data_IF_292969459804
#
_entry.id   IF_292969459804
#
_cell.length_a   1.000
_cell.length_b   1.000
_cell.length_c   1.000
_cell.angle_alpha   90.00
_cell.angle_beta   90.00
_cell.angle_gamma   90.00
#
_symmetry.space_group_name_H-M   'P 1'
#
loop_
_entity.id
_entity.type
_entity.pdbx_description
1 polymer ?
#
# COMPACT_ATOMS: atom_id res chain seq x y z
N UNK A 1 27.66 -4.24 39.34
CA UNK A 1 27.82 -3.05 38.11
C UNK A 1 26.99 -3.76 36.76
N UNK A 2 27.22 -4.68 36.49
CA UNK A 2 26.97 -5.56 35.23
C UNK A 2 25.69 -5.80 35.49
N UNK A 3 25.14 -6.39 36.38
CA UNK A 3 23.44 -6.45 36.33
C UNK A 3 22.24 -5.27 36.89
N UNK A 4 23.46 -4.22 37.16
CA UNK A 4 22.34 -3.20 36.89
C UNK A 4 22.08 -2.33 35.55
N UNK A 5 23.22 -2.69 34.92
CA UNK A 5 23.59 -1.89 33.63
C UNK A 5 22.85 -3.22 32.56
N UNK A 6 22.50 -4.39 32.69
CA UNK A 6 21.55 -5.08 31.82
C UNK A 6 20.20 -4.55 32.27
N UNK A 7 20.02 -4.14 33.59
CA UNK A 7 19.00 -4.10 33.97
C UNK A 7 18.16 -2.61 33.21
N UNK A 8 18.98 -2.04 33.76
CA UNK A 8 18.95 -0.61 32.66
C UNK A 8 18.35 -0.69 31.34
N UNK A 9 19.33 -1.46 30.79
CA UNK A 9 19.25 -1.50 29.21
C UNK A 9 17.94 -2.30 28.85
N UNK A 10 17.64 -2.98 29.73
CA UNK A 10 16.30 -4.08 29.31
C UNK A 10 15.43 -2.88 29.59
N UNK A 11 15.20 -2.27 30.67
CA UNK A 11 14.06 -1.09 30.37
C UNK A 11 13.81 0.04 29.80
N UNK A 12 15.02 0.19 29.15
CA UNK A 12 15.57 1.30 28.41
C UNK A 12 14.77 0.53 27.01
N UNK A 13 15.00 -0.51 27.01
CA UNK A 13 14.43 -1.07 24.88
C UNK A 13 12.95 -1.31 25.17
N UNK A 14 12.32 -1.88 26.57
CA UNK A 14 10.84 -1.36 26.95
C UNK A 14 10.46 -0.51 26.74
N UNK A 15 11.01 0.73 27.28
CA UNK A 15 10.46 1.96 27.31
C UNK A 15 10.50 2.69 25.84
N UNK A 16 11.90 2.20 25.19
CA UNK A 16 11.45 2.56 23.49
C UNK A 16 10.73 1.70 22.60
N UNK A 17 10.39 0.94 23.35
CA UNK A 17 9.47 -0.22 22.03
C UNK A 17 8.34 0.95 22.22
N UNK A 18 7.47 1.07 23.48
CA UNK A 18 6.45 1.68 24.29
C UNK A 18 5.99 3.23 23.22
N UNK A 19 7.22 3.97 23.62
CA UNK A 19 7.31 5.05 22.75
C UNK A 19 6.78 4.77 20.95
N UNK A 20 7.84 3.89 20.45
CA UNK A 20 7.30 3.77 19.09
C UNK A 20 6.41 3.63 18.82
N UNK A 21 5.02 2.32 19.94
CA UNK A 21 4.26 1.60 20.12
C UNK A 21 3.37 2.65 19.66
N UNK A 22 3.25 3.63 20.48
CA UNK A 22 2.30 4.61 21.19
C UNK A 22 2.21 6.06 20.52
N UNK A 23 3.68 6.18 19.81
CA UNK A 23 3.40 7.56 19.28
C UNK A 23 2.66 7.93 18.04
N UNK A 24 2.51 6.70 17.07
CA UNK A 24 2.25 6.49 15.57
C UNK A 24 0.35 6.92 15.76
N UNK A 25 -0.19 6.69 17.06
CA UNK A 25 -1.27 7.04 17.57
C UNK A 25 -1.51 8.88 17.61
N UNK A 26 -0.92 9.23 17.55
CA UNK A 26 -1.31 10.97 17.66
C UNK A 26 -1.57 11.63 16.14
N UNK A 27 -2.09 12.12 16.29
CA UNK A 27 -2.58 12.82 14.88
C UNK A 27 -1.32 14.11 14.24
N UNK A 28 -0.16 13.94 15.03
CA UNK A 28 0.87 14.67 14.15
C UNK A 28 1.04 13.95 12.39
N UNK A 29 1.10 14.96 11.77
CA UNK A 29 1.18 14.53 10.23
C UNK A 29 2.93 14.67 10.27
N UNK A 30 3.90 14.02 10.82
CA UNK A 30 5.40 14.04 10.74
C UNK A 30 6.28 12.40 10.65
N UNK A 31 6.99 12.58 9.18
CA UNK A 31 7.07 11.36 8.59
C UNK A 31 8.25 10.03 9.55
N UNK A 32 9.02 10.91 10.61
CA UNK A 32 9.48 9.94 11.76
C UNK A 32 8.62 9.77 12.77
N UNK A 33 7.36 10.57 13.32
CA UNK A 33 6.01 9.21 13.66
C UNK A 33 5.37 8.06 12.80
N UNK A 34 5.32 8.84 11.78
CA UNK A 34 4.50 7.30 11.04
C UNK A 34 4.94 6.46 10.92
N UNK A 35 6.57 6.79 10.20
CA UNK A 35 7.27 5.87 10.29
C UNK A 35 7.68 4.66 11.47
N UNK A 36 7.64 5.36 12.33
CA UNK A 36 7.48 4.16 13.38
C UNK A 36 6.28 3.47 13.13
N UNK A 37 5.32 3.42 12.77
CA UNK A 37 4.37 2.56 12.77
C UNK A 37 4.49 1.32 11.53
N UNK A 38 5.51 1.49 10.77
CA UNK A 38 5.77 0.51 9.74
C UNK A 38 6.88 -0.78 10.47
N UNK A 39 7.58 -0.73 11.74
CA UNK A 39 7.94 -1.99 11.52
C UNK A 39 7.45 -2.90 13.26
N UNK A 40 5.65 -3.49 13.15
CA UNK A 40 4.50 -3.39 13.94
C UNK A 40 5.36 -4.88 14.21
N UNK A 41 5.52 -5.93 12.98
CA UNK A 41 5.61 -7.14 12.91
C UNK A 41 6.90 -7.44 13.87
N UNK A 42 8.15 -7.00 13.59
CA UNK A 42 9.39 -6.93 14.42
C UNK A 42 9.11 -6.25 15.31
N UNK A 43 8.45 -5.17 15.91
CA UNK A 43 8.35 -4.77 17.60
C UNK A 43 7.22 -5.98 18.29
N UNK A 44 6.00 -6.65 17.52
CA UNK A 44 5.60 -7.66 17.68
C UNK A 44 6.48 -9.05 18.17
N UNK A 45 7.34 -9.51 17.42
CA UNK A 45 8.85 -10.38 18.23
C UNK A 45 9.27 -10.14 18.71
N UNK A 46 9.86 -8.27 18.99
CA UNK A 46 10.77 -8.26 19.94
C UNK A 46 10.30 -7.99 21.26
N UNK A 47 8.78 -7.84 21.29
CA UNK A 47 7.84 -7.65 22.72
C UNK A 47 7.81 -9.14 22.98
N UNK A 48 7.29 -10.40 22.39
CA UNK A 48 7.63 -11.69 22.90
C UNK A 48 8.94 -12.18 22.96
N UNK A 49 9.95 -11.56 22.55
CA UNK A 49 11.33 -12.05 22.80
C UNK A 49 11.89 -11.37 23.92
N UNK A 50 11.39 -10.28 24.16
CA UNK A 50 11.78 -9.63 26.06
C UNK A 50 10.44 -9.97 27.13
N UNK A 51 9.52 -10.93 26.79
CA UNK A 51 8.31 -10.88 28.08
C UNK A 51 9.27 -12.49 27.93
N UNK A 52 10.06 -13.69 27.31
CA UNK A 52 10.61 -14.82 27.61
C UNK A 52 11.83 -14.49 28.59
N UNK A 53 12.50 -13.02 27.80
CA UNK A 53 13.67 -12.57 28.71
C UNK A 53 13.21 -12.26 29.79
N UNK A 54 12.42 -11.93 30.21
CA UNK A 54 11.64 -11.38 31.75
C UNK A 54 11.20 -12.56 32.46
N UNK A 55 10.66 -13.57 31.81
CA UNK A 55 10.53 -15.14 32.44
C UNK A 55 11.47 -15.41 33.10
N UNK A 56 12.38 -15.23 32.49
CA UNK A 56 13.79 -16.78 33.15
C UNK A 56 14.86 -15.77 33.61
N UNK A 57 14.86 -14.21 33.19
CA UNK A 57 16.37 -13.61 34.16
C UNK A 57 15.93 -12.54 34.79
N UNK A 58 14.23 -12.28 35.14
CA UNK A 58 14.03 -10.93 36.01
C UNK A 58 13.70 -11.52 37.45
N UNK A 59 13.75 -11.24 38.76
CA UNK A 59 13.35 -11.37 39.83
C UNK A 59 11.60 -11.12 40.04
N UNK A 60 11.34 -11.80 40.72
CA UNK A 60 9.16 -11.93 40.82
C UNK A 60 8.90 -10.47 40.86
N UNK A 61 9.70 -9.83 41.62
CA UNK A 61 8.88 -8.13 41.46
C UNK A 61 8.96 -7.06 40.12
N UNK A 62 9.93 -7.24 39.78
CA UNK A 62 10.44 -6.41 38.50
C UNK A 62 9.90 -7.16 37.39
N UNK A 63 9.66 -8.63 37.08
CA UNK A 63 9.30 -9.36 36.42
C UNK A 63 7.67 -9.43 35.96
N UNK A 64 6.30 -9.28 37.17
CA UNK A 64 5.53 -9.15 37.12
C UNK A 64 4.97 -7.42 36.29
N UNK A 65 5.91 -6.43 36.45
CA UNK A 65 5.75 -5.40 35.97
C UNK A 65 6.28 -5.72 34.49
N UNK A 66 7.58 -6.33 34.09
CA UNK A 66 7.63 -6.18 33.08
C UNK A 66 6.62 -6.54 31.77
N UNK A 67 6.03 -8.25 32.42
CA UNK A 67 5.25 -8.73 31.95
C UNK A 67 3.91 -8.43 31.74
N UNK A 68 3.10 -7.58 32.64
CA UNK A 68 2.45 -6.76 32.39
C UNK A 68 2.41 -5.64 31.35
N UNK A 69 3.61 -4.76 31.35
CA UNK A 69 4.01 -3.88 30.53
C UNK A 69 3.89 -4.05 29.04
N UNK A 70 4.85 -5.51 28.66
CA UNK A 70 5.01 -6.47 26.96
C UNK A 70 3.70 -6.85 27.02
N UNK A 71 2.97 -7.17 27.94
CA UNK A 71 1.29 -7.75 27.23
C UNK A 71 0.20 -6.78 26.71
N UNK A 72 0.81 -5.33 27.22
CA UNK A 72 -0.11 -4.35 26.81
C UNK A 72 0.51 -3.79 25.26
N UNK A 73 1.49 -3.85 25.44
CA UNK A 73 2.14 -3.93 23.94
C UNK A 73 2.07 -4.56 22.91
N UNK A 74 2.14 -6.18 23.41
CA UNK A 74 2.08 -7.14 22.72
C UNK A 74 0.43 -6.86 21.99
N UNK A 75 -0.68 -6.51 22.75
CA UNK A 75 -1.79 -6.53 22.72
C UNK A 75 -1.89 -5.70 21.25
N UNK A 76 -1.42 -4.29 21.76
CA UNK A 76 -1.41 -3.38 20.53
C UNK A 76 -1.22 -3.84 19.07
N UNK A 77 0.15 -4.43 19.06
CA UNK A 77 0.63 -5.14 18.06
C UNK A 77 0.03 -6.12 17.25
N UNK A 78 -0.56 -7.04 18.17
CA UNK A 78 -1.24 -7.99 17.70
C UNK A 78 -2.81 -7.66 17.44
N UNK A 79 -3.33 -6.47 17.81
CA UNK A 79 -4.62 -5.81 16.87
C UNK A 79 -4.72 -5.49 15.58
N UNK A 80 -3.56 -4.63 15.32
CA UNK A 80 -2.72 -4.51 14.02
C UNK A 80 -2.62 -5.70 13.00
N UNK A 81 -2.02 -6.49 13.40
CA UNK A 81 -1.52 -7.87 12.56
C UNK A 81 -2.05 -8.66 12.06
N UNK A 82 -3.09 -9.12 13.41
CA UNK A 82 -4.22 -10.10 13.15
C UNK A 82 -5.05 -10.16 12.58
N UNK A 83 -5.58 -8.73 11.81
CA UNK A 83 -6.51 -8.47 10.47
C UNK A 83 -5.42 -8.99 9.44
N UNK A 84 -4.33 -9.13 9.28
CA UNK A 84 -3.78 -9.71 7.75
C UNK A 84 -2.78 -10.94 7.87
N UNK A 85 -3.86 -11.85 8.92
CA UNK A 85 -3.55 -13.20 8.89
C UNK A 85 -4.96 -13.92 8.56
N UNK A 86 -4.63 -15.21 8.19
CA UNK A 86 -5.69 -16.14 8.09
C UNK A 86 -6.59 -16.32 9.28
N UNK A 87 -6.54 -15.75 10.68
CA UNK A 87 -7.33 -16.08 11.41
C UNK A 87 -8.42 -14.85 12.09
N UNK A 88 -8.14 -13.69 10.69
CA UNK A 88 -8.98 -12.46 10.84
C UNK A 88 -10.27 -13.08 9.41
N UNK A 89 -11.57 -13.10 9.62
CA UNK A 89 -12.53 -12.59 8.80
C UNK A 89 -11.71 -11.85 7.38
N UNK A 90 -11.88 -12.51 6.48
CA UNK A 90 -11.62 -12.29 4.89
C UNK A 90 -12.39 -10.92 5.04
N UNK A 91 -11.94 -9.88 4.51
CA UNK A 91 -12.78 -8.71 4.11
C UNK A 91 -13.76 -8.69 2.74
N UNK A 92 -13.15 -8.59 1.53
CA UNK A 92 -13.53 -9.38 -0.01
C UNK A 92 -13.51 -10.55 0.08
N UNK A 93 -15.06 -10.83 -0.66
CA UNK A 93 -15.50 -12.00 -1.12
C UNK A 93 -14.75 -12.75 -1.82
N UNK A 94 -13.89 -13.86 -1.93
CA UNK A 94 -13.89 -14.66 -3.12
C UNK A 94 -14.67 -14.73 -4.19
N UNK A 95 -14.12 -15.15 -5.24
CA UNK A 95 -15.05 -15.30 -6.71
C UNK A 95 -15.22 -16.58 -6.28
N UNK A 96 -16.80 -17.43 -6.76
CA UNK A 96 -16.96 -18.40 -7.16
C UNK A 96 -16.38 -18.98 -8.09
N UNK A 97 -15.87 -20.40 -8.44
CA UNK A 97 -15.76 -20.92 -9.37
C UNK A 97 -15.99 -20.38 -11.04
N UNK A 98 -17.33 -19.90 -11.21
CA UNK A 98 -18.08 -19.83 -12.40
C UNK A 98 -17.69 -18.28 -12.56
N UNK A 99 -17.53 -17.57 -11.56
CA UNK A 99 -17.17 -16.30 -12.20
C UNK A 99 -15.67 -16.01 -12.19
N UNK A 100 -14.73 -17.10 -11.53
CA UNK A 100 -13.32 -16.89 -12.10
C UNK A 100 -12.97 -17.54 -13.11
N UNK A 101 -13.90 -18.55 -13.51
CA UNK A 101 -14.07 -18.68 -14.73
C UNK A 101 -14.75 -17.76 -16.08
N UNK A 102 -15.15 -16.43 -15.81
CA UNK A 102 -15.76 -15.72 -17.19
C UNK A 102 -15.04 -14.95 -17.13
N UNK A 103 -13.80 -15.38 -18.40
CA UNK A 103 -13.01 -14.47 -18.64
C UNK A 103 -13.24 -12.71 -18.99
N UNK A 104 -14.89 -12.94 -19.82
CA UNK A 104 -15.10 -11.64 -19.96
C UNK A 104 -15.64 -10.54 -18.83
N UNK A 105 -15.67 -11.07 -18.02
CA UNK A 105 -15.90 -10.02 -16.59
C UNK A 105 -14.49 -10.11 -15.69
N UNK A 106 -13.81 -10.72 -15.40
CA UNK A 106 -12.32 -10.80 -15.22
C UNK A 106 -11.47 -9.94 -15.48
N UNK A 107 -10.77 -9.11 -14.66
CA UNK A 107 -9.39 -8.66 -15.10
C UNK A 107 -8.40 -9.18 -13.81
N UNK A 108 -7.09 -9.39 -14.35
CA UNK A 108 -5.86 -9.51 -13.76
C UNK A 108 -4.83 -8.12 -14.13
N UNK A 109 -4.70 -7.40 -13.04
CA UNK A 109 -3.92 -5.93 -12.75
C UNK A 109 -2.43 -6.86 -11.82
N UNK A 110 -1.21 -6.23 -12.61
CA UNK A 110 0.12 -6.53 -12.16
C UNK A 110 0.76 -4.97 -11.80
N UNK A 111 0.75 -4.83 -10.80
CA UNK A 111 1.75 -3.54 -10.80
C UNK A 111 2.92 -3.66 -10.01
N UNK A 112 4.36 -2.68 -10.15
CA UNK A 112 5.70 -3.31 -9.80
C UNK A 112 5.73 -1.33 -9.93
N UNK A 113 6.38 -0.96 -8.16
CA UNK A 113 7.34 0.05 -8.13
C UNK A 113 9.02 -0.94 -9.00
N UNK A 114 9.76 -0.01 -9.55
CA UNK A 114 10.80 -0.96 -10.54
C UNK A 114 12.05 -0.14 -9.59
N UNK A 115 11.79 0.67 -8.87
CA UNK A 115 12.68 1.49 -8.97
C UNK A 115 13.82 2.21 -9.91
N UNK A 116 13.81 3.46 -9.37
CA UNK A 116 13.91 4.36 -11.00
C UNK A 116 15.72 3.74 -11.40
N UNK A 117 16.52 3.29 -10.74
CA UNK A 117 17.89 3.12 -10.96
C UNK A 117 18.06 1.99 -11.34
N UNK A 118 16.75 0.81 -10.97
CA UNK A 118 17.12 -0.82 -11.66
C UNK A 118 16.94 -0.45 -12.96
N UNK A 119 17.99 -1.37 -13.46
CA UNK A 119 18.36 -1.51 -15.32
C UNK A 119 18.02 -2.85 -15.46
N UNK A 120 17.22 -3.89 -14.89
CA UNK A 120 17.04 -5.36 -15.31
C UNK A 120 15.75 -5.04 -16.09
N UNK A 121 15.52 -4.76 -17.30
CA UNK A 121 14.18 -4.39 -17.93
C UNK A 121 13.81 -5.44 -17.87
N UNK A 122 14.47 -6.51 -18.60
CA UNK A 122 13.79 -7.89 -19.05
C UNK A 122 13.78 -8.36 -17.74
N UNK A 123 13.56 -8.59 -16.70
CA UNK A 123 13.34 -9.41 -15.69
C UNK A 123 11.44 -8.75 -15.29
N UNK A 124 11.41 -7.27 -15.50
CA UNK A 124 9.82 -7.17 -15.72
C UNK A 124 9.18 -7.60 -17.12
N UNK A 125 9.51 -7.09 -17.88
CA UNK A 125 9.12 -7.83 -19.27
C UNK A 125 8.83 -9.08 -19.44
N UNK A 126 9.62 -10.17 -18.84
CA UNK A 126 9.78 -11.60 -18.51
C UNK A 126 8.44 -11.68 -17.31
N UNK A 127 8.56 -11.49 -16.50
CA UNK A 127 7.54 -11.62 -15.57
C UNK A 127 5.95 -11.22 -16.24
N UNK A 128 6.13 -10.02 -17.09
CA UNK A 128 4.72 -10.03 -17.19
C UNK A 128 3.95 -10.71 -18.50
N UNK A 129 5.41 -11.41 -19.37
CA UNK A 129 5.36 -12.39 -20.49
C UNK A 129 4.39 -13.61 -20.02
N UNK A 130 5.44 -13.93 -18.75
CA UNK A 130 4.42 -15.31 -17.92
C UNK A 130 3.29 -15.23 -17.13
N UNK A 131 3.20 -13.99 -16.55
CA UNK A 131 1.94 -14.02 -15.62
C UNK A 131 0.70 -13.22 -16.62
N UNK A 132 1.14 -12.58 -17.73
CA UNK A 132 0.32 -12.69 -19.03
C UNK A 132 -0.99 -11.65 -18.53
N UNK A 133 -0.19 -10.64 -17.35
CA UNK A 133 -1.66 -9.53 -17.07
C UNK A 133 -2.71 -8.85 -17.80
N UNK A 134 -4.32 -8.50 -17.36
CA UNK A 134 -5.17 -7.93 -18.57
C UNK A 134 -4.25 -6.27 -18.15
N UNK A 135 -3.58 -5.93 -17.32
CA UNK A 135 -3.61 -4.60 -17.46
C UNK A 135 -1.91 -4.88 -16.35
N UNK A 136 -1.13 -4.23 -16.95
CA UNK A 136 0.55 -3.82 -16.31
C UNK A 136 0.57 -2.59 -16.12
N UNK A 137 1.05 -2.13 -14.65
CA UNK A 137 1.98 -0.92 -14.18
C UNK A 137 2.91 -1.26 -13.47
N UNK A 138 3.89 -0.10 -14.24
CA UNK A 138 5.42 0.35 -13.74
C UNK A 138 5.24 1.65 -13.00
N UNK A 139 5.66 1.90 -11.86
CA UNK A 139 5.97 2.93 -10.92
C UNK A 139 7.19 3.38 -11.04
N UNK A 140 8.05 4.65 -10.75
CA UNK A 140 9.38 4.94 -10.95
C UNK A 140 9.62 4.68 -12.23
N UNK A 141 9.39 5.28 -13.42
CA UNK A 141 9.74 4.57 -14.57
C UNK A 141 10.19 5.68 -15.39
N UNK A 142 11.58 6.13 -15.54
CA UNK A 142 12.22 7.00 -16.80
C UNK A 142 11.92 6.58 -18.24
N UNK A 143 12.63 7.97 -19.14
CA UNK A 143 12.31 7.16 -20.84
C UNK A 143 13.01 5.89 -20.89
N UNK A 144 13.99 5.49 -20.39
CA UNK A 144 14.34 4.23 -20.46
C UNK A 144 13.54 3.18 -20.32
N UNK A 145 13.10 3.02 -18.98
CA UNK A 145 12.33 1.86 -18.25
C UNK A 145 11.02 2.16 -19.16
N UNK A 146 10.52 3.40 -20.00
CA UNK A 146 9.09 3.12 -21.01
C UNK A 146 9.59 2.60 -22.50
N UNK A 147 11.05 3.06 -22.66
CA UNK A 147 11.16 2.23 -24.17
C UNK A 147 11.67 0.89 -23.93
N UNK A 148 12.14 0.40 -23.05
CA UNK A 148 12.21 -1.15 -22.61
C UNK A 148 10.98 -1.73 -22.57
N UNK A 149 10.21 -0.91 -21.82
CA UNK A 149 9.04 -1.97 -22.15
C UNK A 149 8.33 -2.10 -22.81
N UNK A 150 8.12 -0.73 -23.68
CA UNK A 150 7.41 -0.76 -25.15
C UNK A 150 8.01 -1.78 -26.10
N UNK A 151 9.53 -1.43 -26.04
CA UNK A 151 10.04 -2.70 -26.75
C UNK A 151 9.50 -4.16 -26.76
N UNK A 152 9.48 -4.44 -25.54
CA UNK A 152 8.84 -5.86 -25.06
C UNK A 152 7.89 -6.49 -25.30
N UNK A 153 6.62 -5.08 -24.84
CA UNK A 153 5.54 -5.20 -24.99
C UNK A 153 4.28 -4.72 -25.54
N UNK A 154 4.82 -3.63 -26.51
CA UNK A 154 4.12 -3.32 -27.50
C UNK A 154 2.70 -4.06 -28.14
N UNK A 155 3.53 -4.99 -28.65
CA UNK A 155 2.72 -6.17 -29.37
C UNK A 155 1.48 -6.52 -28.50
N UNK A 156 1.60 -7.02 -27.43
CA UNK A 156 0.29 -7.65 -26.56
C UNK A 156 -0.47 -6.53 -25.76
N UNK A 157 -0.28 -5.45 -26.00
CA UNK A 157 -0.72 -4.47 -24.78
C UNK A 157 -0.90 -3.35 -25.98
N UNK A 158 -2.22 -3.06 -26.94
CA UNK A 158 -3.21 -2.04 -27.80
C UNK A 158 -2.46 -0.59 -26.45
N UNK A 159 -3.35 -0.58 -25.81
CA UNK A 159 -3.11 0.88 -24.87
C UNK A 159 -2.25 0.86 -24.17
N UNK A 160 -1.62 2.70 -23.87
CA UNK A 160 -0.70 2.80 -23.42
C UNK A 160 -1.01 4.59 -22.65
N UNK A 161 -0.48 4.21 -21.49
CA UNK A 161 -0.04 5.94 -20.91
C UNK A 161 0.99 5.58 -20.49
N UNK A 162 1.82 7.27 -20.77
CA UNK A 162 3.28 7.37 -20.62
C UNK A 162 3.61 8.03 -19.89
N UNK A 163 3.68 8.41 -18.50
CA UNK A 163 4.40 9.73 -18.43
C UNK A 163 6.17 9.17 -17.54
N UNK A 164 6.67 9.11 -18.05
CA UNK A 164 8.21 8.79 -17.69
C UNK A 164 8.79 10.59 -17.27
N UNK A 165 9.27 10.10 -15.70
CA UNK A 165 10.13 11.49 -15.05
C UNK A 165 11.21 10.65 -14.70
N UNK A 166 12.40 11.89 -14.45
CA UNK A 166 13.42 11.28 -14.03
C UNK A 166 13.61 12.12 -12.58
N UNK A 167 12.53 12.38 -11.78
CA UNK A 167 12.41 12.30 -10.54
C UNK A 167 11.93 11.06 -9.53
N UNK A 168 11.81 9.90 -9.95
CA UNK A 168 11.16 9.15 -9.47
C UNK A 168 9.87 8.77 -9.30
N UNK A 169 8.92 9.54 -9.96
CA UNK A 169 7.08 9.85 -9.87
C UNK A 169 7.11 9.00 -11.41
N UNK A 170 7.68 8.57 -12.47
CA UNK A 170 6.94 8.28 -13.73
C UNK A 170 6.07 6.92 -13.43
N UNK A 171 4.99 7.11 -14.10
CA UNK A 171 3.91 5.75 -14.35
C UNK A 171 3.79 5.49 -15.62
N UNK A 172 3.25 4.09 -15.80
CA UNK A 172 3.13 3.91 -17.21
C UNK A 172 2.05 2.71 -16.96
N UNK A 173 1.07 2.65 -17.63
CA UNK A 173 0.08 2.01 -17.78
C UNK A 173 0.00 1.30 -18.76
N UNK A 174 -0.27 0.07 -18.82
CA UNK A 174 -0.38 -1.10 -20.11
C UNK A 174 -1.47 -1.79 -20.67
N UNK A 175 -2.51 -1.90 -20.67
CA UNK A 175 -3.83 -2.47 -21.38
C UNK A 175 -4.06 -3.30 -22.33
N UNK A 176 -4.76 -4.35 -22.03
CA UNK A 176 -5.19 -4.87 -23.01
C UNK A 176 -6.51 -4.28 -23.51
N UNK A 177 -7.24 -4.09 -22.16
CA UNK A 177 -8.61 -3.48 -22.18
C UNK A 177 -8.71 -2.11 -23.06
N UNK A 178 -9.69 -1.52 -23.33
CA UNK A 178 -9.77 -0.50 -23.97
C UNK A 178 -10.26 0.69 -22.70
N UNK A 179 -9.10 1.93 -22.61
CA UNK A 179 -9.32 3.07 -21.94
C UNK A 179 -9.98 3.79 -22.25
N UNK A 180 -10.84 4.71 -21.57
CA UNK A 180 -11.95 5.65 -21.72
C UNK A 180 -11.62 6.60 -20.79
N UNK A 181 -11.62 8.18 -21.31
CA UNK A 181 -11.83 9.17 -20.24
C UNK A 181 -10.34 9.42 -19.27
N UNK A 182 -9.36 8.78 -20.04
CA UNK A 182 -8.00 9.13 -19.40
C UNK A 182 -7.90 11.08 -18.98
N UNK A 183 -7.04 10.09 -18.04
CA UNK A 183 -6.18 11.83 -16.77
C UNK A 183 -5.55 11.41 -16.48
N UNK A 184 -4.03 11.83 -16.82
CA UNK A 184 -3.32 12.23 -16.36
C UNK A 184 -2.98 13.16 -15.48
N UNK A 185 -2.98 12.98 -13.29
CA UNK A 185 -3.45 14.30 -12.80
C UNK A 185 -1.80 14.68 -11.74
N UNK A 186 -1.50 15.70 -11.78
CA UNK A 186 -1.37 16.30 -10.25
C UNK A 186 -2.01 16.48 -9.25
N UNK A 187 -2.46 15.55 -8.74
CA UNK A 187 -3.75 15.90 -7.58
C UNK A 187 -3.71 16.79 -6.73
N UNK A 188 -2.41 16.79 -6.09
CA UNK A 188 -2.09 17.58 -4.93
C UNK A 188 -1.16 18.10 -4.98
N UNK A 189 0.34 17.84 -5.56
CA UNK A 189 1.81 18.36 -5.24
C UNK A 189 2.06 17.99 -6.91
N UNK A 190 2.86 19.02 -6.74
CA UNK A 190 3.40 19.24 -8.63
C UNK A 190 3.96 17.88 -8.82
N UNK A 191 3.99 17.91 -10.20
CA UNK A 191 5.43 16.69 -10.92
C UNK A 191 5.22 15.52 -9.59
N UNK A 192 4.13 14.76 -9.33
CA UNK A 192 3.78 13.80 -8.88
C UNK A 192 1.80 12.98 -9.69
N UNK A 193 2.55 12.44 -10.72
CA UNK A 193 1.39 11.85 -11.59
C UNK A 193 0.70 10.98 -11.15
N UNK A 194 -0.97 10.89 -10.89
CA UNK A 194 -1.50 10.09 -10.88
C UNK A 194 -2.41 9.56 -11.97
N UNK A 195 -3.07 8.54 -12.53
CA UNK A 195 -3.75 8.05 -13.54
C UNK A 195 -4.97 7.66 -13.25
N UNK A 196 -6.30 8.17 -13.58
CA UNK A 196 -7.96 7.86 -14.16
C UNK A 196 -7.83 7.71 -15.16
N UNK A 197 -8.72 6.42 -15.34
CA UNK A 197 -9.12 6.00 -16.46
C UNK A 197 -10.15 5.05 -16.30
N UNK A 198 -11.17 5.00 -17.14
CA UNK A 198 -12.60 4.31 -17.34
C UNK A 198 -11.65 3.12 -18.00
N UNK A 199 -12.09 1.69 -17.80
CA UNK A 199 -11.73 0.78 -18.05
C UNK A 199 -13.06 -0.34 -18.73
N UNK A 200 -13.02 -0.64 -19.96
CA UNK A 200 -14.09 -1.36 -20.33
C UNK A 200 -13.77 -2.94 -20.65
N UNK A 201 -14.34 -3.81 -20.01
CA UNK A 201 -14.73 -5.31 -19.57
C UNK A 201 -14.92 -5.57 -21.19
N UNK A 202 -14.12 -6.93 -21.48
CA UNK A 202 -14.65 -7.58 -22.78
C UNK A 202 -16.24 -8.16 -22.94
N UNK A 203 -17.29 -7.78 -21.62
CA UNK A 203 -18.67 -8.05 -21.70
C UNK A 203 -18.86 -6.73 -22.09
N UNK A 204 -18.41 -5.72 -21.97
CA UNK A 204 -19.22 -4.26 -22.06
C UNK A 204 -19.45 -3.41 -20.92
N UNK A 205 -19.14 -4.10 -19.55
CA UNK A 205 -18.88 -3.22 -17.99
C UNK A 205 -17.71 -2.47 -18.10
N UNK A 206 -17.97 -1.19 -17.38
CA UNK A 206 -17.04 -0.21 -17.31
C UNK A 206 -16.81 0.24 -15.71
N UNK A 207 -15.82 0.12 -15.23
CA UNK A 207 -14.97 0.29 -14.01
C UNK A 207 -14.13 1.60 -14.61
N UNK A 208 -13.82 2.25 -13.07
CA UNK A 208 -12.51 3.19 -13.07
C UNK A 208 -11.19 2.24 -12.35
N UNK A 209 -10.44 2.77 -12.97
CA UNK A 209 -9.06 2.38 -12.33
C UNK A 209 -8.36 3.95 -12.00
N UNK A 210 -7.91 4.00 -11.00
CA UNK A 210 -6.65 4.56 -10.58
C UNK A 210 -5.79 4.00 -9.95
N UNK A 211 -4.42 5.04 -10.58
CA UNK A 211 -2.97 4.67 -10.44
C UNK A 211 -2.30 5.35 -9.20
N UNK A 212 -1.75 4.95 -8.36
CA UNK A 212 -1.53 6.61 -7.28
C UNK A 212 0.43 6.70 -6.95
N UNK A 213 0.74 7.23 -6.77
CA UNK A 213 2.23 7.11 -6.02
C UNK A 213 2.55 7.93 -5.33
N UNK A 214 1.65 8.34 -4.28
CA UNK A 214 2.38 9.58 -3.49
C UNK A 214 3.35 10.08 -3.05
N UNK A 215 4.03 10.60 -2.18
CA UNK A 215 5.04 11.20 -2.05
C UNK A 215 5.63 10.13 -0.45
N UNK A 216 7.00 9.39 -0.42
CA UNK A 216 7.46 8.86 0.65
C UNK A 216 7.15 9.66 1.94
N UNK A 217 7.15 8.94 3.34
CA UNK A 217 7.33 9.78 4.35
C UNK A 217 8.85 9.51 4.51
N UNK A 218 9.08 10.83 5.09
CA UNK A 218 10.64 10.60 5.68
C UNK A 218 10.91 11.68 6.89
N UNK A 219 11.61 11.17 7.32
CA UNK A 219 11.81 11.84 9.11
C UNK A 219 12.13 13.03 8.73
N UNK A 220 12.66 13.78 8.16
CA UNK A 220 12.52 15.05 7.93
C UNK A 220 11.30 16.17 7.48
N UNK A 221 10.86 15.52 7.11
CA UNK A 221 9.50 16.00 6.47
C UNK A 221 8.11 15.68 6.71
N UNK A 222 6.59 16.56 6.51
CA UNK A 222 5.41 16.21 7.05
C UNK A 222 4.86 15.29 6.21
N UNK A 223 4.10 15.05 6.61
CA UNK A 223 3.10 13.59 5.09
C UNK A 223 2.42 13.91 4.91
N UNK A 224 1.64 15.42 4.86
CA UNK A 224 0.34 15.71 4.43
C UNK A 224 0.45 15.93 2.80
N UNK A 225 1.41 16.02 1.91
CA UNK A 225 1.32 15.87 0.92
C UNK A 225 0.55 14.12 0.37
N UNK A 226 1.47 13.13 1.10
CA UNK A 226 1.08 11.88 0.96
C UNK A 226 -0.60 11.74 1.21
N UNK A 227 -0.44 12.17 2.80
CA UNK A 227 -1.94 11.67 3.13
C UNK A 227 -3.08 12.54 2.75
N UNK A 228 -3.20 14.05 2.35
CA UNK A 228 -4.18 14.11 1.52
C UNK A 228 -4.25 13.91 0.03
N UNK A 229 -2.97 13.35 -1.00
CA UNK A 229 -3.38 12.28 -1.61
C UNK A 229 -4.67 11.41 -2.14
N UNK A 230 -3.77 10.65 -1.03
CA UNK A 230 -4.42 9.18 -0.67
C UNK A 230 -5.97 9.59 -0.18
N UNK A 231 -6.39 10.43 0.37
CA UNK A 231 -7.61 10.84 0.42
C UNK A 231 -8.49 11.56 -0.76
N UNK A 232 -7.87 12.49 -0.80
CA UNK A 232 -8.43 12.45 -2.60
C UNK A 232 -8.89 11.82 -3.10
N UNK A 233 -7.95 10.65 -3.69
CA UNK A 233 -8.39 9.74 -4.30
C UNK A 233 -9.35 8.79 -3.57
N UNK A 234 -9.29 8.87 -2.30
CA UNK A 234 -10.57 8.01 -1.69
C UNK A 234 -12.01 8.72 -1.83
N UNK A 235 -11.84 10.43 -1.71
CA UNK A 235 -13.34 10.62 -1.75
C UNK A 235 -13.63 10.35 -3.21
N UNK A 236 -13.13 11.01 -4.32
CA UNK A 236 -13.10 11.21 -5.68
C UNK A 236 -13.83 9.62 -6.01
N UNK A 237 -13.17 8.26 -5.86
CA UNK A 237 -13.60 7.10 -5.51
C UNK A 237 -14.97 6.95 -5.49
N UNK A 238 -15.28 7.46 -3.95
CA UNK A 238 -16.28 7.17 -3.67
C UNK A 238 -17.85 7.88 -4.18
N UNK A 239 -17.57 8.71 -5.40
CA UNK A 239 -18.74 9.55 -5.86
C UNK A 239 -18.59 9.22 -7.68
N UNK A 240 -17.40 8.06 -7.58
CA UNK A 240 -17.43 7.57 -9.64
C UNK A 240 -18.95 6.66 -9.42
N UNK A 241 -19.55 6.96 -10.64
CA UNK A 241 -20.66 6.23 -11.21
C UNK A 241 -20.77 5.13 -11.50
N UNK A 242 -19.10 4.63 -11.60
CA UNK A 242 -18.91 3.09 -12.13
C UNK A 242 -17.92 2.67 -10.95
N UNK A 243 -18.14 1.19 -10.67
CA UNK A 243 -16.96 0.32 -9.66
C UNK A 243 -15.22 0.57 -10.29
N UNK A 244 -14.87 0.87 -8.65
CA UNK A 244 -13.62 1.20 -8.84
C UNK A 244 -12.34 0.42 -8.14
N UNK A 245 -11.52 0.50 -8.76
CA UNK A 245 -10.06 0.21 -8.31
C UNK A 245 -9.11 0.84 -8.19
N UNK A 246 -8.96 1.52 -7.04
CA UNK A 246 -7.32 1.62 -6.48
C UNK A 246 -5.62 1.21 -6.22
N UNK A 247 -4.82 1.48 -6.92
CA UNK A 247 -3.59 1.01 -6.97
C UNK A 247 -1.87 1.33 -6.95
N UNK A 248 -1.57 0.90 -6.22
CA UNK A 248 0.03 1.20 -6.80
C UNK A 248 1.12 1.43 -5.68
N UNK A 249 1.51 2.17 -5.68
CA UNK A 249 2.73 2.11 -3.99
C UNK A 249 2.50 3.52 -3.36
N UNK A 250 1.64 3.19 -2.23
CA UNK A 250 1.32 4.04 -1.85
C UNK A 250 2.00 4.82 -0.40
N UNK A 251 2.92 4.08 -0.24
CA UNK A 251 4.13 4.24 0.87
C UNK A 251 3.85 4.45 2.11
N UNK A 252 2.77 3.78 2.30
CA UNK A 252 2.91 3.26 3.69
C UNK A 252 2.04 1.76 3.79
N UNK A 253 1.71 1.90 5.26
CA UNK A 253 1.64 0.32 5.22
C UNK A 253 0.12 0.12 6.04
N UNK A 254 -0.03 -1.11 5.15
CA UNK A 254 -1.46 -1.51 5.41
C UNK A 254 -2.55 -1.09 6.60
N UNK A 255 -1.79 -1.11 7.80
CA UNK A 255 -2.27 -1.20 9.20
C UNK A 255 -2.00 0.15 9.32
N UNK A 256 -2.14 1.28 8.47
CA UNK A 256 -1.57 2.86 8.61
C UNK A 256 -2.81 3.63 8.90
N UNK A 257 -2.66 4.22 9.89
CA UNK A 257 -4.13 5.60 9.61
C UNK A 257 -4.55 5.99 9.29
N UNK A 258 -3.57 6.59 7.97
CA UNK A 258 -3.75 7.37 6.31
C UNK A 258 -4.85 5.83 5.66
N UNK A 259 -4.45 4.81 5.44
CA UNK A 259 -4.69 3.40 4.35
C UNK A 259 -6.27 3.12 5.33
N UNK A 260 -6.38 3.17 7.02
CA UNK A 260 -7.41 3.21 7.30
C UNK A 260 -8.84 4.45 6.64
N UNK A 261 -7.55 5.92 7.04
CA UNK A 261 -9.08 6.67 6.15
C UNK A 261 -9.42 6.91 5.14
N UNK A 262 -8.44 6.42 4.24
CA UNK A 262 -8.71 6.01 2.77
C UNK A 262 -9.92 5.17 2.19
N UNK A 263 -9.93 4.04 3.49
CA UNK A 263 -10.91 2.72 3.27
C UNK A 263 -12.28 3.52 3.78
N UNK A 264 -12.13 4.58 4.83
CA UNK A 264 -13.04 4.92 5.15
C UNK A 264 -14.12 5.91 4.68
N UNK A 265 -13.30 6.46 3.75
CA UNK A 265 -13.77 7.74 2.53
C UNK A 265 -14.13 7.25 1.25
N UNK A 266 -13.34 6.26 1.05
CA UNK A 266 -13.53 5.80 -0.37
C UNK A 266 -14.76 4.23 -0.13
N UNK A 267 -15.08 3.50 0.84
CA UNK A 267 -15.62 2.66 0.89
C UNK A 267 -14.92 1.05 0.47
N UNK A 268 -13.58 1.58 -0.12
CA UNK A 268 -13.50 0.42 -1.60
C UNK A 268 -12.44 -0.61 -0.14
N UNK A 269 -12.63 -1.85 -0.45
CA UNK A 269 -11.80 -3.34 0.21
C UNK A 269 -10.46 -3.61 0.01
N UNK A 270 -10.10 -4.06 1.19
CA UNK A 270 -8.82 -4.53 0.96
C UNK A 270 -8.57 -6.16 1.08
N UNK A 271 -8.35 -6.69 -0.25
CA UNK A 271 -8.05 -8.25 -0.52
C UNK A 271 -7.11 -8.62 0.43
N UNK A 272 -6.14 -7.92 1.38
CA UNK A 272 -5.27 -8.47 2.39
C UNK A 272 -5.44 -9.06 3.38
N UNK A 273 -6.69 -8.43 4.34
CA UNK A 273 -7.53 -8.52 5.21
C UNK A 273 -8.33 -9.64 5.46
N UNK A 274 -7.71 -10.93 6.43
CA UNK A 274 -8.15 -12.16 6.82
C UNK A 274 -6.72 -12.52 5.76
N UNK A 275 -6.10 -12.46 4.80
CA UNK A 275 -5.05 -13.46 4.09
C UNK A 275 -3.41 -13.27 4.34
N UNK A 276 -3.11 -12.22 4.72
CA UNK A 276 -1.82 -12.11 4.64
C UNK A 276 -1.77 -10.73 4.47
N UNK A 277 -0.23 -10.56 4.91
CA UNK A 277 0.68 -8.90 4.96
C UNK A 277 1.04 -9.05 3.19
N UNK A 278 1.38 -9.80 2.42
CA UNK A 278 1.83 -9.12 1.19
C UNK A 278 3.17 -8.81 0.88
N UNK A 279 3.82 -8.79 1.73
CA UNK A 279 4.83 -7.47 2.22
C UNK A 279 6.02 -7.26 0.71
N UNK A 280 5.80 -6.43 0.14
CA UNK A 280 6.47 -5.86 -1.09
C UNK A 280 7.68 -5.49 -0.95
N UNK A 281 7.97 -4.03 0.12
CA UNK A 281 8.88 -3.55 0.42
C UNK A 281 9.86 -4.01 1.67
N UNK A 282 10.78 -3.84 2.01
CA UNK A 282 12.12 -3.85 1.28
C UNK A 282 12.25 -5.39 0.87
N UNK A 283 12.25 -5.61 -0.41
CA UNK A 283 12.61 -6.99 -1.25
C UNK A 283 13.76 -7.67 -0.88
N UNK A 284 15.18 -6.37 -0.93
CA UNK A 284 16.33 -7.34 -0.14
C UNK A 284 16.43 -7.38 0.98
N UNK A 285 15.91 -6.93 2.11
CA UNK A 285 16.04 -7.19 3.57
C UNK A 285 14.64 -7.67 3.88
N UNK A 286 14.61 -9.17 4.07
CA UNK A 286 13.59 -10.17 4.75
C UNK A 286 12.90 -9.58 5.99
N UNK A 287 13.44 -9.49 6.97
CA UNK A 287 13.67 -8.87 8.37
C UNK A 287 12.84 -7.45 7.78
N UNK A 288 13.16 -6.70 7.37
CA UNK A 288 12.18 -4.80 7.27
C UNK A 288 11.53 -5.13 6.03
N UNK A 289 10.09 -5.85 6.27
CA UNK A 289 9.69 -6.47 4.89
C UNK A 289 7.88 -5.51 5.33
N UNK A 290 7.20 -5.07 4.50
CA UNK A 290 6.33 -4.41 4.49
C UNK A 290 5.13 -3.78 4.05
N UNK A 291 4.23 -3.82 3.45
CA UNK A 291 3.41 -3.84 2.53
C UNK A 291 2.77 -2.43 1.32
N UNK A 292 3.81 -1.83 1.12
CA UNK A 292 3.43 -0.48 0.76
C UNK A 292 3.01 -0.69 -0.83
N UNK A 293 2.73 -1.70 -1.56
CA UNK A 293 1.72 -1.67 -2.42
C UNK A 293 0.48 -2.15 -2.17
N UNK A 294 -0.37 -1.38 -3.02
CA UNK A 294 -1.67 -2.04 -2.69
C UNK A 294 -2.58 -2.07 -3.79
N UNK A 295 -3.75 -2.52 -3.36
CA UNK A 295 -4.97 -2.74 -4.28
C UNK A 295 -6.02 -2.40 -3.54
N UNK A 296 -6.79 -1.31 -3.94
CA UNK A 296 -8.12 -1.35 -2.92
C UNK A 296 -9.45 -1.56 -4.18
N UNK A 297 -10.73 -2.59 -4.50
CA UNK A 297 -11.40 -2.20 -4.85
C UNK A 297 -13.14 -2.26 -4.14
N UNK A 298 -14.08 -2.27 -5.18
CA UNK A 298 -15.20 -1.96 -4.81
C UNK A 298 -16.00 -3.30 -4.32
N UNK A 299 -16.55 -3.20 -3.77
CA UNK A 299 -17.52 -4.24 -3.38
C UNK A 299 -18.14 -5.23 -4.61
N UNK A 300 -18.43 -4.98 -5.55
CA UNK A 300 -18.95 -5.67 -6.73
C UNK A 300 -17.68 -6.35 -7.43
N UNK A 301 -16.67 -6.13 -7.15
CA UNK A 301 -15.06 -6.89 -7.71
C UNK A 301 -15.29 -8.14 -6.32
N UNK A 302 -15.20 -9.47 -6.84
CA UNK A 302 -14.71 -10.92 -6.31
C UNK A 302 -13.52 -10.91 -6.40
N UNK A 303 -12.10 -11.62 -5.46
CA UNK A 303 -11.22 -12.01 -5.65
C UNK A 303 -10.92 -13.40 -5.73
N UNK A 304 -10.28 -13.22 -7.19
CA UNK A 304 -9.45 -14.69 -7.52
C UNK A 304 -8.34 -15.34 -6.92
N UNK A 305 -7.72 -14.05 -6.95
CA UNK A 305 -6.02 -14.38 -6.83
C UNK A 305 -5.42 -12.88 -6.45
N UNK A 306 -4.47 -13.27 -5.65
CA UNK A 306 -3.44 -11.99 -4.97
C UNK A 306 -2.17 -13.20 -4.80
N UNK A 307 -1.16 -12.39 -5.26
CA UNK A 307 -0.02 -12.63 -5.37
C UNK A 307 1.57 -11.49 -5.14
N UNK A 308 2.19 -11.83 -4.45
CA UNK A 308 3.36 -11.74 -4.21
C UNK A 308 4.88 -11.40 -5.29
N UNK A 309 4.80 -11.15 -6.62
CA UNK A 309 5.37 -12.14 -7.07
C UNK A 309 7.00 -11.68 -6.88
N UNK A 310 7.71 -13.07 -7.98
CA UNK A 310 9.62 -12.81 -7.48
C UNK A 310 10.54 -11.56 -7.48
N UNK A 311 11.28 -11.24 -7.12
CA UNK A 311 11.77 -9.70 -6.85
C UNK A 311 12.46 -10.06 -8.72
N UNK A 312 12.08 -8.39 -9.04
CA UNK A 312 12.49 -7.81 -10.42
C UNK A 312 14.00 -7.02 -10.47
N UNK A 313 14.72 -7.00 -9.30
CA UNK A 313 16.17 -6.57 -9.08
C UNK A 313 15.46 -5.24 -8.68
N UNK A 314 14.23 -4.88 -8.40
CA UNK A 314 13.66 -3.66 -7.35
C UNK A 314 13.68 -4.01 -5.94
N UNK A 315 13.90 -3.14 -5.44
CA UNK A 315 13.55 -2.88 -3.73
C UNK A 315 12.05 -3.22 -3.58
N UNK A 316 11.31 -3.13 -4.50
CA UNK A 316 9.79 -3.83 -4.49
C UNK A 316 9.67 -5.20 -4.95
N UNK A 317 9.01 -6.52 -4.12
CA UNK A 317 8.21 -6.82 -5.26
C UNK A 317 7.24 -6.66 -6.16
N UNK A 318 6.70 -6.99 -7.16
CA UNK A 318 5.68 -6.93 -7.67
C UNK A 318 4.82 -7.93 -7.26
N UNK A 319 3.30 -7.31 -7.23
CA UNK A 319 2.36 -7.30 -6.89
C UNK A 319 0.87 -8.38 -8.01
N UNK A 320 0.94 -9.57 -8.13
CA UNK A 320 -0.92 -9.75 -8.97
C UNK A 320 -1.75 -9.88 -8.06
N UNK A 321 -2.77 -9.12 -8.73
CA UNK A 321 -4.26 -9.77 -8.27
C UNK A 321 -4.93 -9.83 -9.84
N UNK A 322 -6.26 -10.71 -9.46
CA UNK A 322 -7.00 -11.40 -10.11
C UNK A 322 -8.43 -11.35 -9.52
N UNK A 323 -9.25 -10.37 -10.18
CA UNK A 323 -10.69 -10.07 -9.50
C UNK A 323 -11.77 -10.52 -11.10
N UNK A 324 -12.92 -10.55 -10.16
CA UNK A 324 -14.08 -10.72 -11.27
C UNK A 324 -15.03 -9.79 -11.07
N UNK A 325 -15.34 -9.00 -11.86
CA UNK A 325 -16.64 -7.90 -11.57
C UNK A 325 -17.83 -8.63 -11.40
N UNK A 326 -18.89 -8.23 -10.44
CA UNK A 326 -20.09 -8.89 -10.84
C UNK A 326 -20.76 -7.49 -10.37
N UNK A 327 -22.79 -8.78 -10.88
CA UNK A 327 -23.42 -7.15 -10.86
C UNK A 327 -24.24 -7.16 -9.47
N UNK A 328 -23.51 -7.20 -8.19
CA UNK A 328 -24.02 -7.45 -6.70
C UNK A 328 -22.74 -6.86 -6.09
N UNK A 329 -22.97 -5.60 -5.45
CA UNK A 329 -21.55 -5.38 -4.06
C UNK A 329 -22.16 -6.73 -3.02
N UNK A 330 -20.73 -6.61 -2.64
CA UNK A 330 -20.94 -7.72 -1.04
C UNK A 330 -19.07 -7.88 -0.67
N UNK A 331 -19.39 -7.69 0.50
CA UNK A 331 -18.23 -7.93 1.31
C UNK A 331 -18.68 -8.13 2.53
N UNK A 332 -17.77 -9.21 3.13
CA UNK A 332 -18.10 -10.00 4.78
C UNK A 332 -17.78 -8.61 5.85
N UNK A 333 -17.21 -7.80 5.30
CA UNK A 333 -17.47 -6.96 6.35
C UNK A 333 -16.76 -5.47 5.87
N UNK A 334 -17.70 -4.10 6.26
CA UNK A 334 -17.46 -3.04 4.92
C UNK A 334 -16.48 -2.22 5.92
N UNK A 335 -15.88 -1.15 5.60
CA UNK A 335 -14.83 -0.30 6.29
C UNK A 335 -16.44 0.69 6.79
N UNK A 336 -15.68 1.19 8.00
CA UNK A 336 -16.64 2.14 8.59
C UNK A 336 -16.65 3.71 8.19
N UNK A 337 -18.08 4.18 7.99
CA UNK A 337 -18.13 5.04 7.07
C UNK A 337 -17.44 6.58 7.51
N UNK A 338 -16.44 7.11 7.02
CA UNK A 338 -15.87 8.81 6.89
C UNK A 338 -17.11 9.81 7.54
N UNK A 339 -16.82 10.34 8.56
CA UNK A 339 -17.91 11.67 8.58
C UNK A 339 -17.86 12.78 8.22
N UNK A 340 -18.75 13.62 8.05
CA UNK A 340 -18.70 15.06 7.57
C UNK A 340 -16.88 15.82 7.99
N UNK A 341 -17.01 15.67 9.36
CA UNK A 341 -15.79 16.85 9.54
C UNK A 341 -14.30 15.72 9.26
N UNK A 342 -13.80 14.42 9.00
CA UNK A 342 -13.28 13.88 8.43
C UNK A 342 -12.98 14.39 7.14
N UNK A 343 -14.34 14.44 6.36
CA UNK A 343 -14.31 14.84 5.07
C UNK A 343 -13.51 16.52 5.11
N UNK A 344 -13.90 17.22 5.79
CA UNK A 344 -13.66 18.50 6.19
C UNK A 344 -12.17 18.55 6.22
N UNK A 345 -11.49 17.92 7.01
CA UNK A 345 -10.37 17.98 7.65
C UNK A 345 -9.29 17.58 6.53
N UNK A 346 -9.40 17.21 5.53
CA UNK A 346 -8.71 15.97 4.75
C UNK A 346 -9.01 17.30 2.99
N UNK A 347 -9.96 18.10 2.76
CA UNK A 347 -10.25 19.63 2.37
C UNK A 347 -9.10 20.61 2.81
N UNK A 348 -9.30 20.73 4.03
CA UNK A 348 -8.74 21.95 4.60
C UNK A 348 -6.88 21.13 4.45
N UNK A 349 -6.55 20.02 4.80
CA UNK A 349 -5.23 19.75 4.63
C UNK A 349 -4.81 19.66 2.74
N UNK A 350 -5.66 19.68 1.78
CA UNK A 350 -5.37 19.67 0.32
C UNK A 350 -5.12 20.98 0.11
N UNK A 351 -5.78 21.68 0.77
CA UNK A 351 -6.10 23.08 0.42
C UNK A 351 -4.55 23.49 1.06
N UNK A 352 -4.28 23.45 2.13
CA UNK A 352 -2.83 23.87 2.67
C UNK A 352 -1.79 23.28 2.09
N UNK A 353 -1.90 22.05 1.60
CA UNK A 353 -0.65 21.62 0.66
C UNK A 353 -0.65 22.31 -0.58
N UNK A 354 -1.58 23.03 -1.62
CA UNK A 354 -1.63 23.19 -2.96
C UNK A 354 -1.27 24.90 -2.68
N UNK A 355 -1.07 25.51 -0.92
CA UNK A 355 -0.54 26.77 -0.90
C UNK A 355 0.98 26.54 -0.95
N UNK A 356 1.59 25.38 -0.47
CA UNK A 356 3.32 25.31 -0.46
C UNK A 356 3.80 25.24 -1.58
N UNK A 357 4.21 26.54 -2.03
CA UNK A 357 5.31 26.44 -3.65
C UNK A 357 6.67 25.65 -2.67
N UNK A 358 6.49 23.78 -3.12
CA UNK A 358 7.64 23.08 -3.04
C UNK A 358 7.76 21.85 -4.01
N UNK A 359 8.96 21.33 -3.80
CA UNK A 359 9.42 20.50 -4.72
C UNK A 359 8.88 19.24 -3.81
N UNK A 360 8.45 18.20 -4.75
CA UNK A 360 8.30 16.48 -4.18
C UNK A 360 9.07 15.99 -3.50
N UNK A 361 8.70 15.15 -2.55
CA UNK A 361 9.97 14.56 -1.65
C UNK A 361 10.52 13.46 -2.21
N UNK A 362 11.65 13.08 -2.24
CA UNK A 362 12.40 11.96 -3.17
C UNK A 362 12.74 12.20 -4.37
N UNK A 363 12.45 13.58 -5.39
CA UNK A 363 12.95 13.89 -6.68
C UNK A 363 14.57 13.30 -6.84
N UNK A 364 15.42 13.39 -5.47
CA UNK A 364 17.09 13.01 -5.51
C UNK A 364 17.76 11.80 -4.70
N UNK A 365 16.47 11.09 -4.63
CA UNK A 365 17.16 9.82 -4.12
C UNK A 365 18.15 8.61 -4.69
N UNK A 366 17.83 9.09 -6.34
CA UNK A 366 17.83 7.96 -6.92
C UNK A 366 19.30 8.98 -8.10
N UNK A 367 19.35 10.01 -8.08
CA UNK A 367 20.28 10.76 -8.60
C UNK A 367 21.97 10.53 -8.95
#
# INVERSE_FOLDING_TARGET
MLATILLSLFWGIVAIIAVVSVLPFSKIPHGAIRGMAFPREQLFLLTALLAVVALFWLAPEPRNYALATLAIIGAIHTGYIVKFTPLWPRQSVDATPEQAADARNRVTILASNVKQSNRQYHRLVDLIHKEDPDIATALEVDPDWVDALYDGLHDRYPHWIKVAKDNSYGVVLMSKMALSETQVRDLLVDDVPSIRTKVAMPSGRIWRLYIVHPEPPVPNHDTKGRDGEIALVGIEASKDDVPAIVTGDLNDVAWSTTTRRFQRLSGLLDPRVGRGFYNTFHAGIPVMRWPLDHLFHDAEFRLIRMSRLPNIGSDHFPILFSLALTDNAEANSIPEKSDAEERAEVREMADEEREKDREAIGTDWEK
#
